data_IF_338689450635
#
_entry.id   IF_338689450635
#
_cell.length_a   1.000
_cell.length_b   1.000
_cell.length_c   1.000
_cell.angle_alpha   90.00
_cell.angle_beta   90.00
_cell.angle_gamma   90.00
#
_symmetry.space_group_name_H-M   'P 1'
#
loop_
_entity.id
_entity.type
_entity.pdbx_description
1 polymer ?
#
# COMPACT_ATOMS: atom_id res chain seq x y z
N UNK A 1 16.35 4.96 0.05
CA UNK A 1 16.86 6.49 0.08
C UNK A 1 16.07 6.56 0.78
N UNK A 2 16.70 7.48 2.01
CA UNK A 2 15.09 8.42 2.36
C UNK A 2 15.67 9.74 1.96
N UNK A 3 14.33 10.50 1.74
CA UNK A 3 14.15 11.53 1.24
C UNK A 3 13.37 13.01 2.22
N UNK A 4 13.67 14.25 2.09
CA UNK A 4 13.28 15.34 2.00
C UNK A 4 12.48 15.96 1.83
N UNK A 5 12.91 16.05 0.66
CA UNK A 5 12.03 16.50 -1.04
C UNK A 5 12.40 15.83 -1.93
N UNK A 6 11.31 16.02 -2.69
CA UNK A 6 11.01 14.79 -3.90
C UNK A 6 10.87 15.73 -5.17
N UNK A 7 12.04 15.71 -6.14
CA UNK A 7 12.31 16.07 -7.32
C UNK A 7 11.51 14.98 -8.26
N UNK A 8 11.28 15.56 -9.62
CA UNK A 8 10.59 14.74 -10.77
C UNK A 8 11.13 13.91 -11.21
N UNK A 9 12.89 13.21 -11.25
CA UNK A 9 13.37 12.90 -11.67
C UNK A 9 13.97 11.69 -10.50
N UNK A 10 13.51 11.93 -9.24
CA UNK A 10 13.24 10.52 -8.50
C UNK A 10 11.92 9.36 -8.78
N UNK A 11 11.13 9.74 -9.22
CA UNK A 11 9.65 8.58 -9.40
C UNK A 11 9.78 7.83 -10.35
N UNK A 12 10.08 6.83 -10.16
CA UNK A 12 10.08 5.74 -10.75
C UNK A 12 8.46 5.12 -10.84
N UNK A 13 8.38 4.68 -12.05
CA UNK A 13 6.86 3.67 -12.48
C UNK A 13 7.50 2.11 -11.97
N UNK A 14 6.86 1.80 -10.48
CA UNK A 14 7.83 0.42 -10.50
C UNK A 14 6.81 -0.97 -11.26
N UNK A 15 5.54 -0.23 -11.99
CA UNK A 15 4.39 -1.21 -11.84
C UNK A 15 4.24 -1.83 -13.13
N UNK A 16 5.21 -0.61 -14.84
CA UNK A 16 5.05 -0.91 -15.62
C UNK A 16 6.33 -2.16 -16.55
N UNK A 17 5.67 -3.34 -15.95
CA UNK A 17 6.30 -4.41 -16.57
C UNK A 17 5.52 -4.94 -18.03
N UNK A 18 5.75 -5.06 -19.27
CA UNK A 18 4.76 -5.16 -20.37
C UNK A 18 4.57 -6.53 -19.97
N UNK A 19 3.51 -6.52 -19.42
CA UNK A 19 2.97 -8.29 -19.75
C UNK A 19 2.24 -8.26 -21.04
N UNK A 20 2.25 -8.94 -21.74
CA UNK A 20 1.40 -9.07 -23.66
C UNK A 20 0.28 -9.30 -23.66
N UNK A 21 -0.41 -10.42 -22.20
CA UNK A 21 -1.77 -11.14 -21.83
C UNK A 21 -2.09 -10.28 -21.45
N UNK A 22 -2.23 -9.30 -20.67
CA UNK A 22 -2.79 -8.32 -19.86
C UNK A 22 -3.21 -7.34 -20.51
N UNK A 23 -4.62 -7.56 -21.01
CA UNK A 23 -5.29 -6.54 -21.99
C UNK A 23 -5.65 -4.89 -21.42
N UNK A 24 -5.92 -4.95 -19.95
CA UNK A 24 -5.82 -3.92 -19.11
C UNK A 24 -5.10 -2.81 -19.30
N UNK A 25 -3.60 -3.49 -19.16
CA UNK A 25 -2.44 -2.57 -19.04
C UNK A 25 -2.47 -2.43 -18.02
N UNK A 26 -2.96 -2.23 -16.28
CA UNK A 26 -2.95 -1.58 -15.64
C UNK A 26 -2.50 -1.55 -14.54
N UNK A 27 -0.89 -2.82 -14.99
CA UNK A 27 0.39 -2.75 -14.03
C UNK A 27 -0.48 -3.64 -12.70
N UNK A 28 1.15 -3.79 -12.19
CA UNK A 28 0.78 -4.20 -10.95
C UNK A 28 0.23 -3.18 -9.48
N UNK A 29 -0.60 -3.23 -10.00
CA UNK A 29 -1.91 -2.70 -8.48
C UNK A 29 -2.34 -3.89 -7.78
N UNK A 30 -1.58 -4.51 -6.58
CA UNK A 30 -1.44 -5.55 -6.00
C UNK A 30 -2.74 -5.26 -4.61
N UNK A 31 -3.31 -4.17 -4.73
CA UNK A 31 -4.63 -3.92 -3.88
C UNK A 31 -5.89 -4.26 -4.83
N UNK A 32 -6.02 -4.18 -5.99
CA UNK A 32 -7.32 -4.52 -6.96
C UNK A 32 -7.00 -5.79 -7.10
N UNK A 33 -5.56 -6.25 -7.88
CA UNK A 33 -5.32 -8.30 -7.91
C UNK A 33 -5.83 -8.93 -6.28
N UNK A 34 -5.82 -8.52 -5.86
CA UNK A 34 -5.80 -8.94 -4.34
C UNK A 34 -7.87 -8.88 -3.82
N UNK A 35 -8.19 -8.14 -5.10
CA UNK A 35 -9.46 -7.96 -4.86
C UNK A 35 -9.59 -7.33 -3.31
N UNK A 36 -9.15 -6.62 -2.64
CA UNK A 36 -9.28 -5.80 -1.74
C UNK A 36 -10.72 -4.73 -1.58
N UNK A 37 -11.07 -4.16 -2.54
CA UNK A 37 -12.20 -3.80 -2.30
C UNK A 37 -13.44 -4.60 -2.13
N UNK A 38 -13.22 -6.02 -2.05
CA UNK A 38 -14.43 -7.06 -1.51
C UNK A 38 -14.55 -7.25 -0.16
N UNK A 39 -13.69 -6.57 0.49
CA UNK A 39 -13.81 -6.45 2.05
C UNK A 39 -14.93 -4.86 2.89
N UNK A 40 -14.86 -3.99 1.26
CA UNK A 40 -15.86 -2.60 1.24
C UNK A 40 -17.52 -3.13 1.02
N UNK A 41 -17.86 -4.37 0.13
CA UNK A 41 -19.06 -5.11 0.28
C UNK A 41 -18.97 -4.28 -1.61
N UNK A 42 -17.67 -3.56 -2.19
CA UNK A 42 -18.18 -3.19 -3.32
C UNK A 42 -17.66 -3.75 -4.45
N UNK A 43 -16.99 -4.99 -3.94
CA UNK A 43 -16.48 -6.26 -5.18
C UNK A 43 -16.94 -7.49 -4.52
N UNK A 44 -17.35 -8.39 -5.66
CA UNK A 44 -17.79 -10.11 -5.35
C UNK A 44 -16.90 -10.55 -5.08
N UNK A 45 -16.84 -11.46 -3.87
CA UNK A 45 -16.21 -12.11 -3.27
C UNK A 45 -15.54 -13.65 -3.49
N UNK A 46 -16.41 -13.88 -4.38
CA UNK A 46 -16.54 -15.80 -5.29
C UNK A 46 -16.35 -15.39 -6.53
N UNK A 47 -15.58 -16.64 -7.41
CA UNK A 47 -14.00 -16.00 -7.36
C UNK A 47 -13.91 -14.84 -8.45
N UNK A 48 -13.40 -13.84 -7.18
CA UNK A 48 -13.11 -12.63 -7.90
C UNK A 48 -14.32 -11.80 -9.05
N UNK A 49 -15.29 -12.27 -8.37
CA UNK A 49 -16.61 -12.19 -9.40
C UNK A 49 -16.41 -12.20 -11.17
N UNK A 50 -15.46 -12.79 -11.60
CA UNK A 50 -15.11 -12.33 -13.01
C UNK A 50 -13.72 -12.88 -13.01
N UNK A 51 -14.36 -14.13 -14.01
CA UNK A 51 -13.22 -15.43 -14.13
C UNK A 51 -11.89 -14.80 -15.44
N UNK A 52 -12.08 -13.35 -15.90
CA UNK A 52 -10.86 -12.77 -16.33
C UNK A 52 -9.95 -11.98 -15.62
N UNK A 53 -10.86 -11.28 -13.96
CA UNK A 53 -10.33 -10.66 -13.08
C UNK A 53 -9.27 -11.70 -12.40
N UNK A 54 -9.63 -13.06 -12.56
CA UNK A 54 -8.74 -14.03 -11.41
C UNK A 54 -7.86 -14.61 -12.16
N UNK A 55 -8.00 -14.31 -13.86
CA UNK A 55 -6.77 -15.39 -14.97
C UNK A 55 -5.94 -13.89 -14.71
N UNK A 56 -6.08 -12.44 -15.00
CA UNK A 56 -5.39 -11.71 -14.31
C UNK A 56 -4.53 -11.78 -13.28
N UNK A 57 -5.07 -11.59 -12.44
CA UNK A 57 -3.97 -12.14 -11.10
C UNK A 57 -3.30 -13.11 -11.15
N UNK A 58 -3.30 -14.42 -11.56
CA UNK A 58 -2.31 -15.65 -11.48
C UNK A 58 -1.63 -14.80 -12.75
N UNK A 59 -2.03 -14.44 -14.06
CA UNK A 59 -0.83 -13.68 -14.90
C UNK A 59 -0.05 -13.27 -14.26
N UNK A 60 -0.15 -11.72 -13.85
CA UNK A 60 0.09 -10.74 -13.48
C UNK A 60 1.24 -11.45 -12.50
N UNK A 61 1.34 -12.47 -11.13
CA UNK A 61 1.60 -13.07 -10.27
C UNK A 61 2.73 -13.62 -10.71
N UNK A 62 2.65 -14.17 -12.04
CA UNK A 62 3.56 -15.38 -13.06
C UNK A 62 4.92 -14.17 -13.47
N UNK A 63 4.25 -12.98 -13.76
CA UNK A 63 5.32 -12.09 -14.41
C UNK A 63 6.25 -11.12 -13.28
N UNK A 64 5.30 -10.67 -11.62
CA UNK A 64 6.64 -10.55 -10.55
C UNK A 64 6.69 -11.59 -9.68
N UNK A 65 7.45 -12.57 -10.61
CA UNK A 65 8.11 -12.93 -9.42
C UNK A 65 9.29 -13.51 -8.53
N UNK A 66 8.74 -13.28 -7.03
CA UNK A 66 8.96 -13.03 -5.77
C UNK A 66 8.57 -11.82 -5.07
N UNK A 67 7.73 -11.91 -6.01
CA UNK A 67 6.16 -10.56 -4.97
C UNK A 67 5.50 -11.35 -4.55
N UNK A 68 4.86 -10.40 -3.38
CA UNK A 68 4.09 -10.53 -2.56
C UNK A 68 3.12 -11.14 -3.23
N UNK A 69 2.13 -10.82 -4.42
CA UNK A 69 1.42 -11.14 -5.18
C UNK A 69 1.64 -12.58 -6.06
N UNK A 70 3.11 -12.69 -6.70
CA UNK A 70 3.49 -13.92 -6.34
C UNK A 70 3.25 -15.44 -5.49
N UNK A 71 3.80 -15.43 -4.71
CA UNK A 71 3.41 -15.88 -3.30
C UNK A 71 2.43 -16.02 -2.86
N UNK A 72 1.07 -15.22 -2.91
CA UNK A 72 0.09 -15.32 -3.05
C UNK A 72 -0.78 -16.17 -3.94
N UNK A 73 -0.13 -15.93 -5.35
CA UNK A 73 -0.63 -17.01 -6.16
C UNK A 73 -0.36 -18.37 -6.21
N UNK A 74 1.21 -18.41 -5.72
CA UNK A 74 1.84 -19.63 -5.92
C UNK A 74 1.58 -20.95 -4.68
N UNK A 75 0.49 -21.95 -5.07
CA UNK A 75 -0.13 -23.17 -4.40
C UNK A 75 -1.41 -22.81 -3.96
N UNK A 76 -1.92 -21.85 -4.75
CA UNK A 76 -3.56 -20.89 -4.32
C UNK A 76 -4.27 -22.19 -4.83
N UNK A 77 -5.32 -22.72 -3.65
CA UNK A 77 -6.26 -23.81 -3.84
C UNK A 77 -6.89 -22.97 -5.26
N UNK A 78 -7.64 -23.92 -6.34
CA UNK A 78 -8.78 -22.98 -6.78
C UNK A 78 -9.93 -22.44 -6.91
N UNK A 79 -10.68 -23.37 -5.56
CA UNK A 79 -11.91 -22.98 -4.56
C UNK A 79 -11.55 -21.68 -3.40
N UNK A 80 -10.25 -21.41 -3.09
CA UNK A 80 -9.86 -20.70 -2.32
C UNK A 80 -10.67 -19.31 -2.79
N UNK A 81 -11.59 -18.06 -1.73
CA UNK A 81 -11.82 -17.03 -2.43
C UNK A 81 -10.53 -15.75 -2.51
N UNK A 82 -10.97 -15.13 -2.85
CA UNK A 82 -9.90 -13.79 -2.77
C UNK A 82 -10.71 -12.98 -1.99
N UNK A 83 -9.95 -11.95 -1.51
CA UNK A 83 -8.90 -12.28 -0.88
C UNK A 83 -9.12 -13.09 0.29
N UNK A 84 -7.84 -14.03 0.50
CA UNK A 84 -7.38 -14.85 1.45
C UNK A 84 -6.83 -13.94 2.49
N UNK A 85 -7.24 -13.47 3.58
CA UNK A 85 -6.24 -12.99 4.71
C UNK A 85 -5.09 -13.23 5.10
N UNK A 86 -5.24 -14.54 5.73
CA UNK A 86 -4.09 -15.17 6.22
C UNK A 86 -3.35 -15.18 4.58
N UNK A 87 -3.23 -16.06 3.66
CA UNK A 87 -2.76 -16.12 2.59
C UNK A 87 -1.54 -14.73 2.65
N UNK A 88 -2.71 -13.56 2.67
CA UNK A 88 -2.03 -12.35 2.08
C UNK A 88 -0.82 -12.28 3.65
N UNK A 89 -1.32 -12.18 4.75
CA UNK A 89 -0.10 -12.21 5.61
C UNK A 89 0.78 -12.94 5.34
N UNK A 90 0.47 -14.27 5.38
CA UNK A 90 1.67 -15.27 4.74
C UNK A 90 2.61 -14.66 3.68
N UNK A 91 2.08 -14.52 2.31
CA UNK A 91 2.57 -13.73 1.29
C UNK A 91 3.23 -12.70 1.13
N UNK A 92 3.49 -11.79 2.80
CA UNK A 92 4.25 -10.89 2.94
C UNK A 92 5.15 -10.94 3.80
N UNK A 93 5.14 -12.14 4.77
CA UNK A 93 6.26 -12.69 5.73
C UNK A 93 7.14 -12.43 4.45
N UNK A 94 6.70 -13.81 4.16
CA UNK A 94 7.71 -14.54 2.75
C UNK A 94 8.78 -13.35 2.37
N UNK A 95 7.94 -12.72 0.87
CA UNK A 95 8.60 -11.48 0.79
C UNK A 95 9.45 -10.87 1.44
N UNK A 96 9.46 -10.72 2.99
CA UNK A 96 10.24 -10.04 3.87
C UNK A 96 11.45 -10.70 4.22
N UNK A 97 11.00 -11.88 4.39
CA UNK A 97 12.73 -12.55 4.97
C UNK A 97 13.42 -13.28 3.79
N UNK A 98 13.11 -12.97 2.89
CA UNK A 98 13.64 -12.85 1.54
C UNK A 98 14.45 -11.69 1.21
N UNK A 99 13.40 -10.36 1.13
CA UNK A 99 14.21 -9.06 0.64
C UNK A 99 14.41 -8.17 1.86
N UNK A 100 14.60 -8.04 3.35
CA UNK A 100 14.44 -7.56 4.31
C UNK A 100 16.00 -7.00 4.29
N UNK A 101 16.71 -7.28 3.66
CA UNK A 101 18.18 -6.82 3.66
C UNK A 101 18.47 -6.07 2.77
N UNK A 102 17.75 -6.13 1.79
CA UNK A 102 17.85 -4.72 0.68
C UNK A 102 17.53 -3.12 1.44
N UNK A 103 16.58 -3.31 2.88
CA UNK A 103 16.08 -2.10 3.11
C UNK A 103 16.00 -2.24 4.57
N UNK A 104 17.27 -3.24 5.18
CA UNK A 104 17.26 -3.15 6.58
C UNK A 104 17.15 -2.19 7.57
N UNK A 105 17.57 -1.05 7.28
CA UNK A 105 17.97 0.13 7.84
C UNK A 105 16.74 1.07 8.35
N UNK A 106 15.73 1.21 6.89
CA UNK A 106 14.68 1.57 6.94
C UNK A 106 13.13 0.35 7.63
N UNK A 107 13.46 -1.08 7.64
CA UNK A 107 12.97 -1.73 7.83
C UNK A 107 13.25 -1.44 9.30
N UNK A 108 14.37 -1.23 10.26
CA UNK A 108 15.08 -1.19 11.73
C UNK A 108 13.91 0.17 12.11
N UNK A 109 14.09 1.13 11.06
CA UNK A 109 13.32 2.57 11.73
C UNK A 109 12.04 2.43 11.71
N UNK A 110 11.13 1.50 11.06
CA UNK A 110 9.69 1.33 11.39
C UNK A 110 9.26 0.39 12.10
N UNK A 111 10.20 -0.39 12.85
CA UNK A 111 9.85 -1.09 13.53
C UNK A 111 10.37 -0.65 15.30
N UNK A 112 10.43 0.55 15.13
CA UNK A 112 10.84 1.27 16.33
C UNK A 112 9.08 2.47 17.31
N UNK A 113 9.24 1.77 18.14
CA UNK A 113 8.20 2.55 18.98
C UNK A 113 7.69 4.01 18.83
N UNK A 114 9.16 5.01 18.42
CA UNK A 114 8.66 6.08 17.98
C UNK A 114 8.89 6.90 17.07
N UNK A 115 8.79 5.81 15.76
CA UNK A 115 8.38 5.99 14.53
C UNK A 115 7.18 5.51 14.06
N UNK A 116 6.36 7.18 13.29
CA UNK A 116 4.98 6.36 12.80
C UNK A 116 5.12 6.28 11.53
N UNK A 117 4.99 5.16 10.47
CA UNK A 117 5.04 5.03 9.26
C UNK A 117 3.28 5.75 9.04
N UNK A 118 3.67 6.05 7.76
CA UNK A 118 2.62 6.75 6.73
C UNK A 118 2.48 5.97 5.84
N UNK A 119 1.32 5.53 5.40
CA UNK A 119 0.62 5.21 3.61
C UNK A 119 0.34 6.28 3.35
N UNK A 120 0.42 7.32 2.33
CA UNK A 120 -0.08 8.13 1.58
C UNK A 120 -0.38 8.04 0.15
N UNK A 121 -1.72 8.21 -0.32
CA UNK A 121 -2.08 7.58 -1.59
C UNK A 121 -2.28 9.67 -2.57
N UNK A 122 -0.55 9.74 -3.11
CA UNK A 122 -0.85 11.42 -3.53
C UNK A 122 -1.25 11.40 -5.14
N UNK A 123 -0.94 10.09 -5.95
CA UNK A 123 -0.83 10.06 -7.75
C UNK A 123 -2.08 10.15 -8.14
N UNK A 124 -3.02 9.80 -8.27
CA UNK A 124 -4.39 9.45 -8.88
C UNK A 124 -5.17 10.65 -8.84
N UNK A 125 -5.15 11.26 -7.32
CA UNK A 125 -6.19 12.14 -6.68
C UNK A 125 -5.56 12.93 -5.69
N UNK A 126 -5.53 14.20 -5.99
CA UNK A 126 -5.41 15.29 -4.76
C UNK A 126 -5.52 14.33 -3.15
N UNK A 127 -4.45 14.35 -2.56
CA UNK A 127 -4.71 14.16 -1.02
C UNK A 127 -5.92 15.32 -0.14
N UNK A 128 -6.40 14.98 0.92
CA UNK A 128 -7.30 15.75 1.28
C UNK A 128 -6.22 16.54 2.34
N UNK A 129 -6.65 18.01 2.44
CA UNK A 129 -5.81 18.54 3.62
C UNK A 129 -5.76 18.13 4.72
N UNK A 130 -7.10 17.62 5.22
CA UNK A 130 -7.28 17.14 6.83
C UNK A 130 -6.31 16.08 6.89
N UNK A 131 -6.16 15.31 5.89
CA UNK A 131 -5.06 14.16 6.02
C UNK A 131 -3.89 14.70 6.60
N UNK A 132 -3.20 15.59 5.54
CA UNK A 132 -2.26 16.24 5.68
C UNK A 132 -1.94 16.61 6.68
N UNK A 133 -2.77 17.47 7.57
CA UNK A 133 -3.20 18.17 8.56
C UNK A 133 -3.00 16.74 9.62
N UNK A 134 -3.32 16.08 9.61
CA UNK A 134 -3.38 14.88 10.56
C UNK A 134 -2.00 14.47 10.55
N UNK A 135 -1.26 14.11 9.82
CA UNK A 135 0.10 13.89 9.65
C UNK A 135 1.16 14.69 10.12
N UNK A 136 0.63 16.05 9.98
CA UNK A 136 1.63 17.19 10.67
C UNK A 136 1.21 17.17 12.14
N UNK A 137 0.24 17.07 12.38
CA UNK A 137 -0.02 17.07 14.00
C UNK A 137 0.74 15.81 14.87
N UNK A 138 0.77 14.80 14.10
CA UNK A 138 1.31 13.62 14.67
C UNK A 138 2.85 13.51 14.69
N UNK A 139 3.32 14.36 13.83
CA UNK A 139 4.74 14.40 13.39
C UNK A 139 5.37 15.23 14.66
N UNK A 140 4.30 15.79 15.05
CA UNK A 140 5.06 16.51 17.13
C UNK A 140 5.35 15.64 17.83
N UNK A 141 4.15 14.66 17.97
CA UNK A 141 4.21 13.30 18.80
C UNK A 141 5.05 11.96 18.72
N UNK A 142 5.90 11.66 17.57
CA UNK A 142 7.21 11.07 17.09
C UNK A 142 8.38 11.66 16.50
N UNK A 143 9.34 11.23 17.00
CA UNK A 143 10.89 11.34 17.42
C UNK A 143 10.81 11.16 15.40
N UNK A 144 10.22 9.98 14.78
CA UNK A 144 10.82 9.97 13.13
C UNK A 144 9.26 9.76 11.96
N UNK A 145 8.78 10.41 11.21
CA UNK A 145 7.86 9.88 10.25
C UNK A 145 8.07 9.46 9.08
N UNK A 146 7.71 8.19 8.73
CA UNK A 146 8.09 7.58 7.22
C UNK A 146 7.01 7.80 6.82
N UNK A 147 7.51 8.21 5.49
CA UNK A 147 5.93 8.10 4.23
C UNK A 147 6.42 6.99 3.15
N UNK A 148 5.06 6.43 3.16
CA UNK A 148 5.28 5.43 1.70
C UNK A 148 4.16 5.64 1.19
N UNK A 149 4.79 6.17 -0.13
CA UNK A 149 3.76 6.71 -1.29
C UNK A 149 4.31 6.29 -2.53
N UNK A 150 3.82 6.04 -3.88
CA UNK A 150 4.07 6.05 -4.93
C UNK A 150 3.43 6.30 -6.03
N UNK A 151 3.46 6.47 -7.05
CA UNK A 151 2.69 6.35 -8.41
C UNK A 151 2.42 5.46 -8.98
N UNK A 152 1.26 4.95 -9.27
CA UNK A 152 0.48 4.09 -10.39
C UNK A 152 1.19 4.44 -12.07
N UNK A 153 1.46 3.10 -12.52
CA UNK A 153 1.30 3.42 -14.26
C UNK A 153 0.63 3.72 -15.11
N UNK A 154 -0.65 3.09 -14.13
CA UNK A 154 -2.35 3.16 -14.93
C UNK A 154 -2.91 4.52 -15.39
N UNK A 155 -3.15 4.66 -16.56
CA UNK A 155 -3.49 5.94 -17.06
C UNK A 155 -5.24 6.05 -16.71
N UNK A 156 -5.58 5.26 -16.60
CA UNK A 156 -7.08 5.42 -16.22
C UNK A 156 -7.91 6.22 -15.51
N UNK A 157 -7.31 7.16 -14.47
CA UNK A 157 -7.45 8.06 -13.92
C UNK A 157 -7.23 8.85 -14.28
N UNK A 158 -5.86 9.42 -14.62
CA UNK A 158 -5.00 10.32 -14.78
C UNK A 158 -3.93 10.11 -15.76
N UNK A 159 -3.49 10.66 -16.57
CA UNK A 159 -1.83 10.30 -17.39
C UNK A 159 -0.90 10.45 -16.33
N UNK A 160 0.57 9.59 -16.61
CA UNK A 160 1.97 10.01 -15.80
C UNK A 160 2.02 11.36 -15.07
N UNK A 161 1.98 12.17 -16.25
CA UNK A 161 2.22 13.60 -15.84
C UNK A 161 1.42 14.11 -14.86
N UNK A 162 0.65 14.11 -14.82
CA UNK A 162 -0.52 14.73 -13.86
C UNK A 162 -0.34 13.70 -12.61
N UNK A 163 0.05 12.53 -12.45
CA UNK A 163 -0.03 12.01 -11.38
C UNK A 163 1.48 12.55 -10.66
N UNK A 164 2.83 12.56 -11.47
CA UNK A 164 3.94 12.78 -11.14
C UNK A 164 3.69 14.40 -10.33
N UNK A 165 3.04 15.08 -10.63
CA UNK A 165 2.92 16.47 -10.34
C UNK A 165 1.97 16.38 -9.06
N UNK A 166 1.19 15.88 -9.07
CA UNK A 166 0.10 15.73 -7.75
C UNK A 166 1.16 14.97 -6.72
N UNK A 167 2.03 13.89 -6.85
CA UNK A 167 2.53 13.40 -5.97
C UNK A 167 3.60 14.39 -5.39
N UNK A 168 4.39 15.23 -6.55
CA UNK A 168 5.64 16.18 -5.93
C UNK A 168 5.10 16.91 -5.20
N UNK A 169 3.63 17.78 -5.57
CA UNK A 169 3.19 18.54 -4.83
C UNK A 169 2.94 18.51 -3.58
N UNK A 170 1.97 17.07 -3.18
CA UNK A 170 1.60 16.84 -1.91
C UNK A 170 2.57 16.38 -1.02
N UNK A 171 3.84 15.80 -1.44
CA UNK A 171 4.65 15.04 -0.70
C UNK A 171 5.75 15.99 -0.51
N UNK A 172 5.87 17.04 -1.20
CA UNK A 172 6.85 18.35 -0.69
C UNK A 172 5.84 19.21 0.27
N UNK A 173 4.92 19.11 0.30
CA UNK A 173 3.67 20.05 1.06
C UNK A 173 4.13 19.05 2.65
N UNK A 174 3.79 17.81 2.57
CA UNK A 174 4.11 17.00 3.85
C UNK A 174 5.09 16.97 4.61
N UNK A 175 6.45 17.05 3.72
CA UNK A 175 8.20 17.17 3.72
C UNK A 175 8.86 18.58 4.24
N UNK A 176 7.97 20.07 4.06
CA UNK A 176 8.66 20.75 4.40
C UNK A 176 7.61 21.03 5.93
N UNK A 177 6.74 20.54 6.27
CA UNK A 177 6.55 21.01 7.85
C UNK A 177 7.20 20.41 8.81
N UNK A 178 8.15 19.53 8.89
CA UNK A 178 9.23 18.69 9.82
C UNK A 178 9.98 18.17 9.70
N UNK A 179 11.06 18.56 10.00
CA UNK A 179 12.78 17.86 10.21
C UNK A 179 12.80 16.78 10.21
N UNK A 180 11.81 15.69 11.15
CA UNK A 180 11.91 14.78 11.44
C UNK A 180 10.86 13.54 10.37
N UNK A 181 10.45 14.60 9.04
CA UNK A 181 9.35 13.13 7.86
C UNK A 181 10.23 13.67 7.19
N UNK A 182 10.59 12.17 7.00
CA UNK A 182 10.99 11.21 5.60
C UNK A 182 10.66 10.77 4.32
N UNK A 183 10.59 10.51 3.28
CA UNK A 183 10.03 9.32 2.59
C UNK A 183 11.28 8.33 1.91
N UNK A 184 10.43 7.17 2.16
CA UNK A 184 11.36 5.90 1.39
C UNK A 184 10.13 5.79 -0.34
N UNK A 185 10.63 6.21 -1.10
CA UNK A 185 10.70 6.06 -2.47
C UNK A 185 10.85 3.69 -2.59
N UNK A 186 10.19 3.25 -2.60
CA UNK A 186 9.93 1.98 -3.52
C UNK A 186 9.04 1.34 -4.09
N UNK A 187 9.11 -0.03 -4.27
CA UNK A 187 7.93 -0.73 -4.93
C UNK A 187 6.88 -0.86 -4.07
N UNK A 188 5.49 -1.56 -4.35
CA UNK A 188 4.64 -1.85 -3.31
C UNK A 188 5.06 -3.04 -2.58
N UNK A 189 5.69 -3.77 -2.96
CA UNK A 189 5.74 -4.96 -2.30
C UNK A 189 6.80 -4.55 -0.78
N UNK A 190 8.03 -4.20 -1.30
CA UNK A 190 8.75 -3.61 0.36
C UNK A 190 7.55 -2.72 1.14
N UNK A 191 6.82 -1.78 0.36
CA UNK A 191 6.22 -0.88 1.28
C UNK A 191 5.22 -1.76 1.75
N UNK A 192 4.68 -2.74 1.91
CA UNK A 192 4.03 -3.66 2.49
C UNK A 192 4.47 -4.38 3.28
N UNK A 193 5.82 -4.76 3.25
CA UNK A 193 6.55 -5.33 4.06
C UNK A 193 7.23 -4.34 5.33
N UNK A 194 7.26 -3.07 4.99
CA UNK A 194 7.60 -1.94 5.92
C UNK A 194 6.74 -1.87 6.76
N UNK A 195 4.95 -1.88 6.11
CA UNK A 195 3.95 -1.70 6.90
C UNK A 195 3.27 -2.90 7.56
N UNK A 196 4.19 -4.03 7.46
CA UNK A 196 3.40 -5.21 8.16
C UNK A 196 4.57 -5.22 9.41
N UNK A 197 5.38 -4.56 9.59
CA UNK A 197 6.49 -4.40 10.62
C UNK A 197 6.49 -3.11 11.18
N UNK A 198 5.64 -2.32 11.18
CA UNK A 198 5.58 -0.46 11.44
C UNK A 198 5.20 -0.83 12.96
N UNK A 199 5.90 -0.12 14.11
CA UNK A 199 5.20 -0.30 15.43
C UNK A 199 3.80 0.66 15.54
N UNK A 200 3.81 1.69 14.52
CA UNK A 200 2.90 2.36 14.44
C UNK A 200 2.30 3.11 12.98
N UNK A 201 1.03 2.52 12.67
CA UNK A 201 0.95 2.68 11.15
C UNK A 201 -0.26 3.57 11.46
N UNK A 202 -0.20 4.70 10.57
CA UNK A 202 -1.35 5.59 9.87
C UNK A 202 -1.87 5.37 8.44
N UNK A 203 -2.54 4.74 7.83
CA UNK A 203 -2.96 4.90 6.82
C UNK A 203 -3.85 5.32 6.27
N UNK A 204 -4.03 5.99 4.82
CA UNK A 204 -4.60 6.89 4.36
C UNK A 204 -6.01 5.71 3.58
N UNK A 205 -6.34 5.87 2.39
CA UNK A 205 -7.61 5.29 1.76
C UNK A 205 -7.34 4.03 0.31
N UNK A 206 -8.03 3.29 0.00
CA UNK A 206 -8.01 2.65 -1.05
C UNK A 206 -7.82 1.15 -0.97
N UNK A 207 -7.58 -0.10 -1.50
CA UNK A 207 -7.60 -1.00 -1.85
C UNK A 207 -5.66 -1.13 -1.23
N UNK A 208 -4.98 -0.55 -1.70
CA UNK A 208 -3.67 -0.59 -0.84
C UNK A 208 -3.35 -0.49 0.54
N UNK A 209 -3.92 1.23 0.53
CA UNK A 209 -3.90 0.93 2.44
C UNK A 209 -4.84 -0.14 3.17
N UNK A 210 -5.87 -0.73 2.27
CA UNK A 210 -6.54 -2.00 2.89
C UNK A 210 -5.86 -3.14 2.89
N UNK A 211 -4.50 -3.26 2.02
CA UNK A 211 -3.28 -4.04 2.21
C UNK A 211 -2.53 -3.50 3.78
N UNK A 212 -2.47 -2.65 3.69
CA UNK A 212 -1.19 -2.20 5.10
C UNK A 212 -2.14 -2.13 6.40
N UNK A 213 -3.53 -2.26 6.23
CA UNK A 213 -4.04 -2.64 7.72
C UNK A 213 -4.41 -4.30 7.61
N UNK A 214 -4.19 -5.11 6.91
CA UNK A 214 -4.54 -6.26 6.84
C UNK A 214 -3.42 -6.81 7.43
N UNK A 215 -2.02 -6.48 7.15
CA UNK A 215 -0.42 -7.20 7.76
C UNK A 215 -0.14 -6.65 8.59
N UNK A 216 -0.45 -5.07 8.96
CA UNK A 216 0.26 -4.49 9.84
C UNK A 216 0.12 -5.19 11.36
N UNK A 217 0.79 -5.21 11.87
CA UNK A 217 1.07 -5.81 13.83
C UNK A 217 1.32 -4.95 14.28
N UNK A 218 1.43 -3.77 14.42
CA UNK A 218 1.57 -2.71 15.52
C UNK A 218 0.29 -1.77 15.84
N UNK A 219 0.60 -0.91 15.75
CA UNK A 219 -0.87 0.17 16.33
C UNK A 219 -1.36 0.54 15.07
N UNK A 220 -2.43 0.80 14.77
CA UNK A 220 -3.20 1.36 13.33
C UNK A 220 -3.80 2.45 13.50
N UNK A 221 -3.74 3.31 13.32
CA UNK A 221 -4.22 4.64 13.12
C UNK A 221 -4.84 5.14 11.68
N UNK A 222 -6.27 5.56 11.91
CA UNK A 222 -7.11 5.71 10.62
C UNK A 222 -7.62 6.76 11.10
N UNK A 223 -7.98 7.77 9.76
CA UNK A 223 -8.59 9.21 9.52
C UNK A 223 -10.33 8.24 9.35
N UNK A 224 -11.53 9.58 9.23
CA UNK A 224 -12.44 9.38 8.30
C UNK A 224 -12.55 9.00 7.08
N UNK A 225 -11.59 9.10 6.70
CA UNK A 225 -11.48 8.89 5.08
C UNK A 225 -10.99 7.50 4.54
N UNK A 226 -10.45 6.64 5.87
CA UNK A 226 -10.41 5.06 5.58
C UNK A 226 -11.72 4.42 6.14
N UNK A 227 -12.93 4.70 5.06
CA UNK A 227 -13.86 3.94 5.56
C UNK A 227 -14.44 2.79 5.68
N UNK A 228 -13.16 1.93 5.36
CA UNK A 228 -12.87 0.16 5.27
C UNK A 228 -13.99 -0.21 6.73
N UNK A 229 -12.99 0.48 7.60
CA UNK A 229 -13.23 -0.44 8.70
C UNK A 229 -14.77 -0.30 9.83
N UNK A 230 -15.66 0.78 8.91
CA UNK A 230 -16.96 0.79 9.39
C UNK A 230 -18.01 -0.55 8.75
N UNK A 231 -17.25 -1.02 7.20
CA UNK A 231 -17.94 -2.26 6.83
C UNK A 231 -17.77 -3.75 7.61
N UNK A 232 -19.24 -3.96 7.21
CA UNK A 232 -19.32 -5.29 7.95
C UNK A 232 -18.71 -6.21 7.81
N UNK A 233 -18.00 -6.62 6.65
CA UNK A 233 -16.88 -7.73 6.12
C UNK A 233 -15.85 -7.41 6.07
N UNK A 234 -15.85 -6.09 6.57
CA UNK A 234 -14.18 -5.77 7.24
C UNK A 234 -14.36 -6.09 8.53
N UNK A 235 -15.06 -6.43 9.16
CA UNK A 235 -14.46 -6.34 10.98
C UNK A 235 -14.84 -7.89 10.67
N UNK A 236 -15.55 -8.65 10.04
CA UNK A 236 -15.81 -9.99 10.26
C UNK A 236 -14.61 -10.46 9.76
N UNK A 237 -14.00 -10.36 8.62
CA UNK A 237 -12.88 -10.63 7.98
C UNK A 237 -11.10 -10.49 8.63
N UNK A 238 -11.16 -9.16 9.01
CA UNK A 238 -9.94 -8.49 9.44
C UNK A 238 -9.82 -7.88 10.93
N UNK A 239 -11.27 -7.72 11.22
CA UNK A 239 -11.10 -7.33 12.63
C UNK A 239 -9.79 -7.09 13.65
N UNK A 240 -9.15 -6.04 12.78
CA UNK A 240 -8.22 -5.15 13.75
C UNK A 240 -8.38 -4.26 14.58
N UNK A 241 -7.83 -3.87 15.77
CA UNK A 241 -7.97 -2.84 16.58
C UNK A 241 -7.40 -1.66 15.53
N UNK A 242 -7.93 -0.79 16.09
CA UNK A 242 -7.23 0.71 15.61
C UNK A 242 -7.71 1.51 16.37
N UNK A 243 -6.91 3.08 16.15
CA UNK A 243 -6.99 4.29 16.91
C UNK A 243 -7.95 5.07 15.70
N UNK A 244 -9.19 5.79 15.48
CA UNK A 244 -9.37 6.88 15.28
C UNK A 244 -8.39 8.25 15.85
N UNK A 245 -8.05 9.23 14.89
CA UNK A 245 -7.43 10.33 14.69
C UNK A 245 -7.77 11.62 14.01
#
# INVERSE_FOLDING_TARGET
MLLKRIKKEYIKSYDQVNVPLDTRKAGYNIGDLLNMPSLDDVWPQNPHADSAILKRMNLIGTFFKGSVLHNYCKGRPANEKVPCIQRIKNSVNMFTDLYKNDYADVLKLAKKKHTLCVHLRSGDLSTENDFIDTIIKLSNEYKYVLLLSGVHADNHFKNDQQKKENFIETINKVLSNNNNICIFLNNPDVHLSIMANASNLLIHKGGFSCLGSVVCTGKLFVTKHFTHVNKINWKTQVNKEYQFV
#
